data_IF_200403329270
#
_entry.id   IF_200403329270
#
_cell.length_a   1.000
_cell.length_b   1.000
_cell.length_c   1.000
_cell.angle_alpha   90.00
_cell.angle_beta   90.00
_cell.angle_gamma   90.00
#
_symmetry.space_group_name_H-M   'P 1'
#
loop_
_entity.id
_entity.type
_entity.pdbx_description
1 polymer ?
#
# COMPACT_ATOMS: atom_id res chain seq x y z
N UNK A 1 -8.98 24.59 22.09
CA UNK A 1 -9.43 23.11 21.62
C UNK A 1 -10.44 23.17 21.26
N UNK A 2 -10.60 22.99 20.31
CA UNK A 2 -11.97 22.83 19.18
C UNK A 2 -13.04 21.83 19.93
N UNK A 3 -13.73 22.12 20.14
CA UNK A 3 -14.88 21.21 20.83
C UNK A 3 -15.41 20.21 19.28
N UNK A 4 -14.80 20.57 18.14
CA UNK A 4 -15.41 19.16 17.69
C UNK A 4 -13.91 17.48 17.77
N UNK A 5 -12.90 18.45 18.46
CA UNK A 5 -12.17 17.47 18.75
C UNK A 5 -13.16 16.19 20.21
N UNK A 6 -13.99 17.19 20.92
CA UNK A 6 -14.54 16.39 21.75
C UNK A 6 -15.44 15.22 21.34
N UNK A 7 -16.36 15.93 20.50
CA UNK A 7 -17.48 14.87 19.52
C UNK A 7 -17.05 14.20 19.17
N UNK A 8 -15.74 13.87 18.44
CA UNK A 8 -15.69 12.76 17.29
C UNK A 8 -14.35 11.97 18.41
N UNK A 9 -13.92 11.95 19.87
CA UNK A 9 -13.61 11.50 20.64
C UNK A 9 -14.29 9.99 20.73
N UNK A 10 -15.41 9.76 21.15
CA UNK A 10 -15.85 8.97 21.04
C UNK A 10 -16.08 7.81 19.87
N UNK A 11 -16.18 8.28 19.02
CA UNK A 11 -15.82 7.85 17.83
C UNK A 11 -14.55 7.41 17.56
N UNK A 12 -13.58 7.98 17.70
CA UNK A 12 -11.86 7.98 18.11
C UNK A 12 -11.29 6.42 18.81
N UNK A 13 -12.59 6.16 19.57
CA UNK A 13 -12.69 5.16 20.64
C UNK A 13 -13.32 3.81 20.00
N UNK A 14 -14.34 3.67 19.50
CA UNK A 14 -14.85 2.63 18.79
C UNK A 14 -13.93 2.52 17.66
N UNK A 15 -13.54 3.26 16.84
CA UNK A 15 -12.57 2.78 15.90
C UNK A 15 -11.40 2.26 16.69
N UNK A 16 -11.04 2.75 17.73
CA UNK A 16 -9.67 2.06 18.50
C UNK A 16 -9.86 0.75 18.44
N UNK A 17 -11.17 0.92 19.51
CA UNK A 17 -11.87 -0.92 19.60
C UNK A 17 -11.79 -1.86 18.59
N UNK A 18 -12.18 -1.25 17.09
CA UNK A 18 -12.92 -2.17 16.30
C UNK A 18 -11.14 -2.54 15.57
N UNK A 19 -10.42 -1.77 16.00
CA UNK A 19 -8.88 -2.52 15.19
C UNK A 19 -8.20 -3.10 15.88
N UNK A 20 -8.35 -2.89 17.52
CA UNK A 20 -7.82 -4.17 18.35
C UNK A 20 -8.74 -5.23 18.32
N UNK A 21 -10.10 -5.38 18.02
CA UNK A 21 -10.50 -6.75 17.88
C UNK A 21 -9.68 -7.23 16.75
N UNK A 22 -9.77 -6.55 15.31
CA UNK A 22 -9.36 -6.97 14.20
C UNK A 22 -7.60 -6.97 14.54
N UNK A 23 -7.05 -6.74 15.33
CA UNK A 23 -5.25 -7.05 15.22
C UNK A 23 -5.05 -8.69 16.16
N UNK A 24 -6.25 -8.56 17.16
CA UNK A 24 -6.55 -9.72 17.71
C UNK A 24 -6.55 -10.96 17.08
N UNK A 25 -7.90 -10.91 15.97
CA UNK A 25 -8.20 -11.68 15.34
C UNK A 25 -6.93 -12.30 14.33
N UNK A 26 -6.00 -11.73 13.76
CA UNK A 26 -5.03 -11.96 13.17
C UNK A 26 -3.63 -12.56 14.16
N UNK A 27 -3.43 -12.08 15.42
CA UNK A 27 -2.82 -12.47 16.35
C UNK A 27 -3.10 -13.65 16.76
N UNK A 28 -4.27 -14.23 16.88
CA UNK A 28 -4.79 -15.39 16.96
C UNK A 28 -4.81 -16.86 15.89
N UNK A 29 -4.47 -16.21 14.75
CA UNK A 29 -4.62 -17.00 13.53
C UNK A 29 -5.37 -17.14 12.99
N UNK A 30 -6.95 -16.92 13.35
CA UNK A 30 -8.16 -16.92 12.66
C UNK A 30 -7.98 -16.49 11.57
N UNK A 31 -7.61 -15.35 11.09
CA UNK A 31 -7.48 -14.41 10.14
C UNK A 31 -6.30 -15.15 9.19
N UNK A 32 -6.41 -15.91 8.08
CA UNK A 32 -5.61 -16.01 6.60
C UNK A 32 -4.46 -15.48 6.54
N UNK A 33 -3.33 -15.52 6.80
CA UNK A 33 -1.73 -14.26 6.67
C UNK A 33 -0.99 -15.33 5.62
N UNK A 34 -0.93 -14.56 4.34
CA UNK A 34 -0.40 -15.63 2.82
C UNK A 34 1.06 -15.53 3.66
N UNK A 35 2.09 -15.83 3.50
CA UNK A 35 3.50 -15.68 3.28
C UNK A 35 3.99 -15.83 2.05
N UNK A 36 4.27 -14.51 1.60
CA UNK A 36 5.08 -14.93 0.52
C UNK A 36 6.32 -15.56 1.07
N UNK A 37 6.31 -16.68 -0.66
CA UNK A 37 7.49 -17.47 -1.16
C UNK A 37 9.02 -16.84 -1.70
N UNK A 38 9.06 -15.06 -1.39
CA UNK A 38 9.84 -14.60 -2.02
C UNK A 38 10.22 -13.50 -0.81
N UNK A 39 11.52 -13.56 -0.63
CA UNK A 39 11.58 -12.15 0.33
C UNK A 39 11.34 -10.99 0.08
N UNK A 40 10.38 -10.30 0.83
CA UNK A 40 8.78 -8.99 0.52
C UNK A 40 9.28 -7.68 1.31
N UNK A 41 9.05 -6.90 0.96
CA UNK A 41 9.92 -5.57 2.01
C UNK A 41 7.81 -5.10 1.70
N UNK A 42 7.41 -4.71 3.07
CA UNK A 42 6.17 -3.76 3.08
C UNK A 42 6.52 -2.70 3.72
N UNK A 43 6.08 -1.36 2.97
CA UNK A 43 6.40 0.19 2.93
C UNK A 43 4.50 0.57 3.45
N UNK A 44 4.51 0.99 4.34
CA UNK A 44 3.24 1.33 4.89
C UNK A 44 3.80 2.54 6.03
N UNK A 45 2.81 3.42 6.60
CA UNK A 45 2.31 4.22 7.06
C UNK A 45 1.21 4.40 8.47
N UNK A 46 1.41 4.25 9.12
CA UNK A 46 0.15 4.64 10.64
C UNK A 46 -0.64 5.52 10.46
N UNK A 47 -0.48 6.85 9.64
CA UNK A 47 -0.96 8.34 9.86
C UNK A 47 -1.87 7.93 8.15
N UNK A 48 -3.12 8.90 8.34
CA UNK A 48 -3.62 8.91 7.01
C UNK A 48 -3.28 10.29 6.17
N UNK A 49 -2.65 9.93 5.23
CA UNK A 49 -2.12 11.77 4.99
C UNK A 49 -1.11 11.44 3.51
N UNK A 50 -0.39 12.46 3.30
CA UNK A 50 0.93 12.26 2.18
C UNK A 50 2.11 11.90 3.01
N UNK A 51 2.51 10.56 3.09
CA UNK A 51 3.70 10.39 4.56
C UNK A 51 4.61 9.80 3.77
N UNK A 52 4.87 10.20 2.68
CA UNK A 52 6.11 9.86 2.08
C UNK A 52 6.53 8.45 1.54
N UNK A 53 5.60 7.65 1.34
CA UNK A 53 5.45 6.16 1.46
C UNK A 53 5.82 5.90 -0.07
N UNK A 54 5.40 6.73 -1.18
CA UNK A 54 5.84 7.38 -2.42
C UNK A 54 7.63 7.56 -3.24
N UNK A 55 7.93 8.33 -2.00
CA UNK A 55 9.76 9.01 -2.11
C UNK A 55 10.48 8.09 -1.16
N UNK A 56 9.87 6.99 -0.32
CA UNK A 56 10.38 6.11 0.39
C UNK A 56 10.54 4.49 -0.11
N UNK A 57 9.58 4.02 -1.21
CA UNK A 57 9.62 3.41 -1.81
C UNK A 57 10.50 3.52 -3.12
N UNK A 58 10.84 4.53 -4.05
CA UNK A 58 11.46 4.94 -4.34
C UNK A 58 12.83 4.96 -4.36
N UNK A 59 13.53 5.33 -3.29
CA UNK A 59 14.46 5.39 -2.42
C UNK A 59 14.82 3.62 -2.51
N UNK A 60 14.03 2.95 -2.12
CA UNK A 60 14.43 1.20 -1.95
C UNK A 60 14.61 0.90 -3.25
N UNK A 61 13.65 1.04 -4.09
CA UNK A 61 14.16 0.64 -5.74
C UNK A 61 14.95 1.14 -6.62
N UNK A 62 15.89 2.34 -6.12
CA UNK A 62 17.20 2.72 -7.15
C UNK A 62 18.26 1.73 -6.17
N UNK A 63 18.24 1.79 -4.93
CA UNK A 63 18.94 1.44 -3.44
C UNK A 63 19.40 -0.46 -4.61
N UNK A 64 18.03 -1.07 -4.58
CA UNK A 64 18.38 -2.39 -5.00
C UNK A 64 18.41 -2.69 -6.21
N UNK A 65 17.71 -1.30 -7.54
CA UNK A 65 18.12 -1.82 -8.89
C UNK A 65 18.94 -2.44 -9.17
N UNK A 66 20.49 -2.41 -8.84
CA UNK A 66 21.62 -3.18 -9.66
C UNK A 66 21.92 -3.92 -8.92
N UNK A 67 21.27 -4.72 -7.57
CA UNK A 67 21.63 -6.08 -7.26
C UNK A 67 21.17 -7.23 -7.39
N UNK A 68 19.46 -7.02 -8.00
CA UNK A 68 18.31 -7.60 -8.14
C UNK A 68 17.23 -7.69 -8.52
N UNK A 69 16.58 -8.33 -9.69
CA UNK A 69 15.31 -7.88 -10.45
C UNK A 69 14.24 -7.84 -9.12
N UNK A 70 13.17 -6.33 -9.41
CA UNK A 70 12.63 -6.00 -8.36
C UNK A 70 11.12 -5.90 -8.98
N UNK A 71 10.08 -6.63 -8.22
CA UNK A 71 8.39 -6.75 -8.22
C UNK A 71 8.24 -5.63 -7.28
N UNK A 72 6.98 -4.32 -7.63
CA UNK A 72 6.74 -3.68 -6.79
C UNK A 72 4.66 -4.32 -6.92
N UNK A 73 4.30 -4.12 -5.68
CA UNK A 73 2.82 -4.64 -5.99
C UNK A 73 1.96 -3.44 -5.06
N UNK A 74 1.29 -2.47 -5.88
CA UNK A 74 0.69 -1.31 -5.23
C UNK A 74 -1.04 -2.06 -5.37
N UNK A 75 -1.68 -1.34 -4.52
CA UNK A 75 -3.21 -1.51 -4.32
C UNK A 75 -3.65 -0.92 -5.57
N UNK A 76 -3.18 0.13 -6.12
CA UNK A 76 -3.54 1.10 -6.95
C UNK A 76 -4.77 2.36 -7.06
N UNK A 77 -4.34 2.99 -5.55
CA UNK A 77 -5.53 3.92 -5.10
C UNK A 77 -6.06 4.99 -6.47
N UNK A 78 -7.17 4.82 -6.50
CA UNK A 78 -7.81 5.75 -7.06
C UNK A 78 -8.20 5.07 -8.79
N UNK A 79 -7.75 4.06 -9.15
CA UNK A 79 -7.99 3.12 -10.18
C UNK A 79 -9.57 2.88 -10.68
N UNK A 80 -9.99 3.24 -11.28
CA UNK A 80 -11.28 1.98 -12.11
C UNK A 80 -11.10 0.68 -12.31
N UNK A 81 -11.57 -0.55 -11.44
CA UNK A 81 -11.35 -2.06 -11.42
C UNK A 81 -10.50 -2.16 -10.13
N UNK A 82 -10.78 -3.58 -9.75
CA UNK A 82 -9.77 -4.37 -8.92
C UNK A 82 -9.32 -5.66 -9.48
N UNK A 83 -9.14 -6.04 -10.79
CA UNK A 83 -8.70 -7.19 -11.44
C UNK A 83 -6.95 -6.82 -11.00
N UNK A 84 -6.17 -7.74 -10.98
CA UNK A 84 -4.97 -8.01 -10.89
C UNK A 84 -4.45 -7.30 -12.62
N UNK A 85 -3.57 -6.75 -12.24
CA UNK A 85 -2.77 -6.19 -13.98
C UNK A 85 -1.73 -5.10 -13.59
N UNK A 86 -0.82 -5.91 -14.26
CA UNK A 86 0.82 -5.34 -14.91
C UNK A 86 0.78 -3.91 -15.27
N UNK A 87 1.60 -3.10 -14.57
CA UNK A 87 1.68 -1.49 -15.29
C UNK A 87 2.34 -1.67 -16.36
N UNK A 88 1.81 -0.85 -17.13
CA UNK A 88 2.82 -0.98 -18.71
C UNK A 88 2.92 0.95 -18.69
N UNK A 89 3.94 1.58 -19.77
CA UNK A 89 4.13 2.76 -19.74
C UNK A 89 2.70 3.02 -20.66
N UNK A 90 1.91 2.58 -20.98
CA UNK A 90 1.65 2.95 -22.08
C UNK A 90 0.13 3.05 -21.51
N UNK A 91 -0.35 2.81 -19.84
CA UNK A 91 -1.49 2.70 -18.72
C UNK A 91 -2.12 4.02 -18.71
N UNK A 92 -2.81 4.31 -18.23
CA UNK A 92 -3.49 5.84 -17.84
C UNK A 92 -3.68 5.87 -16.80
N UNK A 93 -3.55 6.79 -16.02
CA UNK A 93 -3.61 7.19 -14.36
C UNK A 93 -5.16 6.62 -14.03
N UNK A 94 -6.03 6.55 -14.81
CA UNK A 94 -7.44 5.86 -14.49
C UNK A 94 -7.63 4.69 -14.42
N UNK A 95 -6.50 4.04 -14.90
CA UNK A 95 -6.66 2.15 -15.04
C UNK A 95 -5.94 1.88 -14.27
N UNK A 96 -4.59 2.33 -14.13
CA UNK A 96 -3.84 1.82 -12.74
C UNK A 96 -3.45 2.73 -11.12
N UNK A 97 -3.82 3.97 -11.64
CA UNK A 97 -3.90 4.46 -10.32
C UNK A 97 -2.21 5.49 -10.35
N UNK A 98 -2.43 6.62 -9.86
CA UNK A 98 -1.19 7.52 -10.16
C UNK A 98 -0.10 7.21 -9.63
N UNK A 99 0.38 6.89 -7.88
CA UNK A 99 1.14 6.07 -7.64
C UNK A 99 1.86 4.65 -8.24
N UNK A 100 0.85 4.05 -8.72
CA UNK A 100 1.82 2.63 -9.83
C UNK A 100 2.34 2.96 -11.48
N UNK A 101 1.69 4.32 -11.66
CA UNK A 101 2.01 4.36 -13.02
C UNK A 101 3.44 5.29 -12.57
N UNK A 102 3.48 6.36 -11.74
CA UNK A 102 4.66 7.09 -11.44
C UNK A 102 5.72 6.43 -11.21
N UNK A 103 5.63 5.24 -10.36
CA UNK A 103 7.01 4.27 -10.46
C UNK A 103 7.04 2.92 -11.42
N UNK A 104 6.47 3.21 -12.19
CA UNK A 104 6.35 2.34 -13.45
C UNK A 104 7.72 3.57 -14.37
N UNK A 105 7.08 4.76 -14.39
CA UNK A 105 7.77 5.89 -15.29
C UNK A 105 9.25 5.95 -14.97
N UNK A 106 9.07 5.90 -13.40
CA UNK A 106 10.97 6.50 -12.66
C UNK A 106 11.81 5.00 -12.28
N UNK A 107 11.14 3.99 -12.69
CA UNK A 107 11.77 2.82 -12.43
C UNK A 107 11.40 1.44 -13.23
N UNK A 108 11.61 1.89 -14.67
CA UNK A 108 11.28 1.04 -16.29
C UNK A 108 11.75 -0.61 -15.92
N UNK A 109 12.58 -0.79 -15.19
CA UNK A 109 13.13 -2.05 -15.30
C UNK A 109 12.77 -2.85 -14.57
N UNK A 110 11.89 -2.16 -13.14
CA UNK A 110 11.15 -2.96 -11.89
C UNK A 110 9.46 -3.32 -12.65
N UNK A 111 8.89 -4.62 -12.00
CA UNK A 111 7.85 -5.18 -12.63
C UNK A 111 7.09 -4.63 -11.71
N UNK A 112 5.81 -3.60 -11.63
CA UNK A 112 4.64 -3.34 -11.34
C UNK A 112 3.49 -3.88 -11.66
N UNK A 113 2.60 -4.15 -9.94
CA UNK A 113 1.70 -4.87 -10.41
C UNK A 113 0.82 -4.34 -9.46
N UNK A 114 -0.64 -4.73 -9.89
CA UNK A 114 -2.20 -3.95 -9.20
C UNK A 114 -2.79 -5.78 -8.16
N UNK A 115 -2.66 -5.23 -7.09
CA UNK A 115 -3.28 -6.28 -6.50
C UNK A 115 -4.03 -5.81 -5.20
N UNK A 116 -5.36 -6.43 -4.48
CA UNK A 116 -5.66 -6.46 -3.28
C UNK A 116 -4.33 -7.04 -2.46
N UNK A 117 -3.59 -6.49 -1.91
CA UNK A 117 -3.23 -6.72 -0.57
C UNK A 117 -4.15 -7.12 0.57
N UNK A 118 -4.27 -8.06 0.75
CA UNK A 118 -5.40 -8.40 1.97
C UNK A 118 -4.98 -8.80 3.16
#
# INVERSE_FOLDING_TARGET
MSVLRLLLFPFSWLYGAALWVRHALYDSGLQASVRPSRPSIVIGNLALGGTGKTPMLELVLRVLDNTMPLATLSRGYGRKGSHIHEVSEQDTADAVGDEPLQIKENSRSCMCSLGRIG
#
